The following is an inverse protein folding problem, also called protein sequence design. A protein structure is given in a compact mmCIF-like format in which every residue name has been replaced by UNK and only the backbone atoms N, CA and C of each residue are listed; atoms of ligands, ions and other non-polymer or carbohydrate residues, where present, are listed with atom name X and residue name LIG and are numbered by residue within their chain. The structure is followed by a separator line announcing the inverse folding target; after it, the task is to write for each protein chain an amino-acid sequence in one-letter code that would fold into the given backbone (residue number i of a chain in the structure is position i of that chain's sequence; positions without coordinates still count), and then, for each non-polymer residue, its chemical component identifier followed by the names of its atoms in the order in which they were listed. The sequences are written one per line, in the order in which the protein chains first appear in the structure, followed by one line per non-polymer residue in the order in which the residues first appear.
data_IF_293782316563
#
_entry.id   IF_293782316563
#
_cell.length_a   1.000
_cell.length_b   1.000
_cell.length_c   1.000
_cell.angle_alpha   90.00
_cell.angle_beta   90.00
_cell.angle_gamma   90.00
#
_symmetry.space_group_name_H-M   'P 1'
#
loop_
_entity.id
_entity.type
_entity.pdbx_description
1 polymer ?
#
# COMPACT_ATOMS: atom_id res chain seq x y z
N UNK A 1 18.59 40.57 -24.70
CA UNK A 1 19.43 39.84 -23.49
C UNK A 1 19.08 38.29 -22.66
N UNK A 2 20.03 37.53 -22.69
CA UNK A 2 20.08 36.57 -22.53
C UNK A 2 19.47 36.24 -20.88
N UNK A 3 18.67 35.41 -20.69
CA UNK A 3 18.00 35.76 -18.93
C UNK A 3 19.03 35.00 -18.23
N UNK A 4 19.29 35.26 -16.95
CA UNK A 4 20.26 34.21 -15.57
C UNK A 4 19.63 32.63 -16.00
N UNK A 5 18.61 32.33 -16.13
CA UNK A 5 18.10 31.23 -16.43
C UNK A 5 18.56 29.99 -17.79
N UNK A 6 18.38 30.77 -18.65
CA UNK A 6 18.79 30.65 -19.98
C UNK A 6 20.19 30.16 -19.99
N UNK A 7 21.21 30.92 -19.43
CA UNK A 7 22.55 30.29 -19.06
C UNK A 7 22.58 29.20 -18.07
N UNK A 8 21.81 29.65 -17.02
CA UNK A 8 22.07 28.17 -16.34
C UNK A 8 21.66 26.77 -16.56
N UNK A 9 20.30 26.62 -17.82
CA UNK A 9 20.45 25.29 -18.33
C UNK A 9 21.40 24.53 -19.04
N UNK A 10 23.15 25.40 -18.90
CA UNK A 10 23.90 24.60 -19.73
C UNK A 10 24.87 24.55 -18.86
N UNK A 11 24.68 24.76 -17.48
CA UNK A 11 25.65 24.16 -16.06
C UNK A 11 25.48 22.66 -15.73
N UNK A 12 26.21 22.07 -14.94
CA UNK A 12 25.73 20.92 -14.37
C UNK A 12 24.63 20.82 -13.23
N UNK A 13 23.99 19.94 -13.39
CA UNK A 13 22.64 19.81 -12.33
C UNK A 13 23.01 18.64 -11.49
N UNK A 14 22.68 18.90 -10.21
CA UNK A 14 22.78 17.97 -8.88
C UNK A 14 21.66 16.79 -9.00
N UNK A 15 20.82 17.06 -9.52
CA UNK A 15 19.43 16.09 -9.86
C UNK A 15 18.90 16.27 -10.83
N UNK A 16 18.40 15.09 -11.68
CA UNK A 16 17.48 15.30 -12.38
C UNK A 16 15.98 15.84 -12.52
N UNK A 17 15.68 15.98 -10.82
CA UNK A 17 14.42 16.87 -11.36
C UNK A 17 15.06 18.23 -10.46
N UNK A 18 15.97 18.67 -10.28
CA UNK A 18 16.40 19.63 -10.54
C UNK A 18 16.47 20.65 -12.05
N UNK A 19 16.98 19.80 -12.89
CA UNK A 19 17.14 19.49 -14.18
C UNK A 19 15.80 19.74 -15.18
N UNK A 20 14.61 18.99 -14.52
CA UNK A 20 13.49 19.07 -14.83
C UNK A 20 12.99 20.51 -14.58
N UNK A 21 12.78 20.72 -13.19
CA UNK A 21 12.37 22.03 -12.86
C UNK A 21 12.79 23.34 -13.67
N UNK A 22 14.46 23.90 -13.91
CA UNK A 22 14.90 24.51 -14.85
C UNK A 22 14.25 24.43 -16.03
N UNK A 23 14.23 23.65 -16.64
CA UNK A 23 13.81 23.03 -17.78
C UNK A 23 12.69 23.79 -18.29
N UNK A 24 11.26 22.89 -17.72
CA UNK A 24 9.90 23.82 -17.73
C UNK A 24 10.11 25.21 -17.27
N UNK A 25 11.04 25.98 -16.52
CA UNK A 25 10.97 27.38 -16.31
C UNK A 25 11.14 27.93 -17.62
N UNK A 26 12.67 27.66 -18.25
CA UNK A 26 13.00 28.02 -19.65
C UNK A 26 12.07 28.05 -20.54
N UNK A 27 11.69 26.65 -20.35
CA UNK A 27 10.75 26.28 -21.86
C UNK A 27 9.71 27.35 -22.04
N UNK A 28 8.59 27.61 -20.97
CA UNK A 28 7.68 28.47 -20.74
C UNK A 28 7.98 30.06 -21.04
N UNK A 29 9.64 30.34 -20.35
CA UNK A 29 10.46 31.63 -20.60
C UNK A 29 10.54 31.61 -21.86
N UNK A 30 10.58 30.97 -22.75
CA UNK A 30 10.84 30.99 -24.26
C UNK A 30 9.82 31.20 -25.20
N UNK A 31 8.14 31.36 -25.19
CA UNK A 31 7.25 31.96 -25.38
C UNK A 31 7.66 33.25 -25.56
N UNK A 32 8.19 34.28 -24.98
CA UNK A 32 8.33 35.93 -25.06
C UNK A 32 9.65 36.07 -25.21
N UNK A 33 10.52 35.16 -25.86
CA UNK A 33 11.94 35.95 -25.77
C UNK A 33 11.88 35.24 -27.34
N UNK A 34 13.37 35.67 -27.75
CA UNK A 34 13.98 35.30 -29.69
C UNK A 34 14.41 33.83 -29.36
N UNK A 35 15.11 34.24 -27.90
CA UNK A 35 16.34 32.74 -27.45
C UNK A 35 15.64 31.49 -27.07
N UNK A 36 15.64 30.58 -28.37
CA UNK A 36 15.31 29.46 -27.97
C UNK A 36 16.32 28.57 -27.74
N UNK A 37 15.91 28.04 -26.20
CA UNK A 37 17.29 26.51 -25.85
C UNK A 37 16.33 25.49 -26.41
N UNK A 38 16.83 24.11 -27.10
CA UNK A 38 16.39 22.98 -27.38
C UNK A 38 16.91 22.24 -26.60
N UNK A 39 16.54 20.92 -25.90
CA UNK A 39 16.74 20.33 -24.99
C UNK A 39 18.05 19.06 -25.73
N UNK A 40 17.77 18.89 -26.95
CA UNK A 40 19.27 18.31 -27.51
C UNK A 40 20.59 18.84 -27.48
N UNK A 41 20.59 20.04 -27.23
CA UNK A 41 21.54 20.82 -27.37
C UNK A 41 22.03 21.06 -25.52
N UNK A 42 21.49 20.32 -24.63
CA UNK A 42 21.65 20.81 -23.35
C UNK A 42 22.30 19.74 -22.98
N UNK A 43 24.32 20.15 -22.19
CA UNK A 43 24.75 19.00 -22.00
C UNK A 43 24.16 18.04 -20.92
N UNK A 44 23.62 18.32 -19.71
CA UNK A 44 22.92 17.58 -18.87
C UNK A 44 22.01 16.26 -19.59
N UNK A 45 20.90 17.21 -20.65
CA UNK A 45 20.22 16.11 -21.86
C UNK A 45 21.12 14.77 -21.87
N UNK A 46 21.96 14.94 -22.16
CA UNK A 46 22.76 13.22 -22.86
C UNK A 46 22.89 12.42 -21.98
N UNK A 47 22.99 12.52 -20.96
CA UNK A 47 23.04 11.47 -19.65
C UNK A 47 21.77 11.81 -18.91
N UNK A 48 20.76 12.78 -19.07
CA UNK A 48 19.56 12.72 -18.04
C UNK A 48 18.84 11.30 -17.91
N UNK A 49 18.94 10.50 -19.28
CA UNK A 49 17.62 9.51 -19.43
C UNK A 49 18.56 8.45 -17.94
N UNK A 50 19.64 7.95 -18.18
CA UNK A 50 20.34 6.76 -17.48
C UNK A 50 20.11 7.66 -15.57
N UNK A 51 20.12 8.89 -15.69
CA UNK A 51 20.63 9.70 -14.05
C UNK A 51 19.18 9.43 -13.31
N UNK A 52 17.76 9.82 -14.31
CA UNK A 52 17.13 9.87 -13.67
C UNK A 52 16.36 8.38 -13.41
N UNK A 53 16.56 7.76 -14.05
CA UNK A 53 16.31 6.35 -13.99
C UNK A 53 17.12 5.66 -12.48
N UNK A 54 18.77 5.71 -12.94
CA UNK A 54 19.34 5.40 -11.35
C UNK A 54 18.62 6.34 -10.07
N UNK A 55 18.20 7.73 -10.02
CA UNK A 55 18.01 8.55 -9.30
C UNK A 55 16.72 7.43 -8.33
N UNK A 56 15.35 7.53 -9.31
CA UNK A 56 14.62 6.98 -9.07
C UNK A 56 14.49 5.43 -8.21
N UNK A 57 15.38 4.35 -8.94
CA UNK A 57 15.54 2.98 -8.93
C UNK A 57 16.27 3.01 -7.47
N UNK A 58 17.48 3.84 -7.17
CA UNK A 58 18.08 3.96 -6.13
C UNK A 58 17.39 4.44 -4.95
N UNK A 59 16.52 5.36 -5.16
CA UNK A 59 15.78 5.74 -3.96
C UNK A 59 14.46 4.45 -3.52
N UNK A 60 14.05 3.74 -4.06
CA UNK A 60 13.19 2.68 -3.99
C UNK A 60 13.84 1.85 -3.09
N UNK A 61 15.21 1.47 -3.69
CA UNK A 61 16.57 -0.05 -3.33
C UNK A 61 16.90 0.50 -1.75
N UNK A 62 16.70 1.88 -1.58
CA UNK A 62 17.07 2.35 -0.42
C UNK A 62 16.54 2.27 1.05
N UNK A 63 16.43 0.79 1.73
CA UNK A 63 15.66 0.12 2.43
C UNK A 63 15.57 0.92 3.48
N UNK A 64 15.65 2.53 3.73
CA UNK A 64 15.68 3.14 5.09
C UNK A 64 14.96 4.03 5.91
N UNK A 65 13.56 4.54 4.70
CA UNK A 65 12.16 4.60 4.98
C UNK A 65 11.55 5.08 3.66
N UNK A 66 10.49 4.58 3.81
CA UNK A 66 9.85 4.36 2.51
C UNK A 66 8.71 5.57 2.80
N UNK A 67 8.39 6.45 4.49
CA UNK A 67 7.83 7.65 4.02
C UNK A 67 8.21 8.89 3.29
N UNK A 68 10.02 8.68 3.27
CA UNK A 68 10.64 9.54 2.71
C UNK A 68 10.73 9.01 1.21
N UNK A 69 10.47 8.25 0.32
CA UNK A 69 11.16 7.66 -0.82
C UNK A 69 9.18 8.45 -1.24
N UNK A 70 8.12 7.91 -0.34
CA UNK A 70 6.81 8.39 -1.12
C UNK A 70 6.95 9.93 -1.31
N UNK A 71 6.90 10.49 -0.15
CA UNK A 71 7.55 12.26 -0.81
C UNK A 71 8.16 12.62 -1.80
N UNK A 72 9.50 11.73 -1.90
CA UNK A 72 9.98 11.87 -2.99
C UNK A 72 9.17 12.01 -4.13
N UNK A 73 8.90 10.91 -4.48
CA UNK A 73 7.78 10.45 -5.80
C UNK A 73 6.33 11.40 -6.20
N UNK A 74 6.04 11.93 -4.75
CA UNK A 74 4.81 12.99 -5.12
C UNK A 74 5.11 14.35 -5.07
N UNK A 75 6.99 14.47 -4.72
CA UNK A 75 7.43 15.46 -5.24
C UNK A 75 7.85 15.59 -6.80
N UNK A 76 8.46 15.01 -7.24
CA UNK A 76 8.41 14.50 -8.87
C UNK A 76 6.74 14.16 -9.48
N UNK A 77 5.83 14.32 -8.75
CA UNK A 77 4.64 14.43 -9.57
C UNK A 77 4.26 15.31 -9.77
N UNK A 78 4.49 16.10 -8.66
CA UNK A 78 3.98 17.87 -8.45
C UNK A 78 5.07 18.45 -9.80
N UNK A 79 5.97 18.39 -9.74
CA UNK A 79 6.51 18.99 -10.82
C UNK A 79 6.14 19.07 -12.59
N UNK A 80 5.81 17.86 -12.27
CA UNK A 80 5.23 16.83 -14.11
C UNK A 80 4.08 17.53 -14.10
N UNK A 81 3.12 17.55 -13.17
CA UNK A 81 1.92 18.61 -13.34
C UNK A 81 2.23 19.66 -13.55
N UNK A 82 3.03 20.87 -12.55
CA UNK A 82 3.19 22.04 -13.21
C UNK A 82 3.76 22.64 -14.42
N UNK A 83 4.48 21.00 -15.00
CA UNK A 83 4.33 21.31 -16.32
C UNK A 83 3.41 21.54 -17.23
N UNK A 84 2.45 20.40 -17.16
CA UNK A 84 1.36 20.43 -17.99
C UNK A 84 0.01 21.51 -17.64
N UNK A 85 0.01 22.08 -16.32
CA UNK A 85 -0.41 23.52 -16.05
C UNK A 85 -0.41 24.66 -16.74
N UNK A 86 1.32 24.65 -18.05
CA UNK A 86 1.56 25.45 -18.69
C UNK A 86 0.54 25.73 -19.79
N UNK A 87 0.56 27.13 -20.58
CA UNK A 87 0.08 27.27 -21.91
C UNK A 87 1.33 26.22 -23.00
N UNK A 88 2.16 26.91 -22.60
CA UNK A 88 3.28 26.54 -23.58
C UNK A 88 4.30 25.73 -23.23
N UNK A 89 4.76 24.35 -23.19
CA UNK A 89 5.15 23.24 -22.78
C UNK A 89 5.72 22.43 -23.53
N UNK A 90 7.03 21.71 -23.35
CA UNK A 90 7.32 20.37 -24.28
C UNK A 90 6.49 19.50 -24.21
N UNK A 91 6.08 19.05 -24.61
CA UNK A 91 5.27 17.36 -24.84
C UNK A 91 5.76 16.26 -24.93
N UNK A 92 7.04 16.20 -25.60
CA UNK A 92 8.05 15.19 -25.62
C UNK A 92 8.80 15.24 -24.60
N UNK A 93 9.01 15.78 -23.64
CA UNK A 93 9.79 15.59 -22.78
C UNK A 93 8.62 15.86 -21.66
N UNK A 94 7.89 15.98 -21.48
CA UNK A 94 6.63 15.51 -20.31
C UNK A 94 6.46 14.12 -20.54
N UNK A 95 6.21 13.58 -21.59
CA UNK A 95 5.85 12.02 -22.06
C UNK A 95 6.69 11.54 -21.54
N UNK A 96 8.10 12.10 -22.04
CA UNK A 96 9.60 10.99 -21.49
C UNK A 96 9.77 11.00 -19.86
N UNK A 97 9.71 12.17 -19.59
CA UNK A 97 9.99 12.03 -18.07
C UNK A 97 8.44 11.23 -17.15
N UNK A 98 7.43 11.41 -17.66
CA UNK A 98 6.06 10.59 -17.08
C UNK A 98 6.41 9.44 -17.27
N UNK A 99 6.41 8.59 -18.31
CA UNK A 99 7.40 7.10 -18.65
C UNK A 99 8.07 6.66 -17.90
N UNK A 100 9.17 7.52 -17.87
CA UNK A 100 10.45 7.17 -16.66
C UNK A 100 9.80 6.88 -15.37
N UNK A 101 8.86 8.10 -14.80
CA UNK A 101 8.45 8.10 -13.30
C UNK A 101 7.12 6.74 -13.16
N UNK A 102 6.37 6.55 -14.23
CA UNK A 102 5.64 5.72 -14.21
C UNK A 102 6.13 3.99 -14.04
N UNK A 103 7.26 4.05 -14.39
CA UNK A 103 8.30 2.69 -14.67
C UNK A 103 8.86 2.58 -13.10
N UNK A 104 9.09 3.35 -12.55
CA UNK A 104 9.59 3.77 -11.32
C UNK A 104 8.51 3.16 -9.86
N UNK A 105 6.99 4.13 -10.48
CA UNK A 105 6.07 3.87 -9.38
C UNK A 105 5.65 2.29 -9.40
N UNK A 106 5.97 1.89 -10.64
CA UNK A 106 5.40 0.16 -10.88
C UNK A 106 6.23 -0.18 -9.90
N UNK A 107 7.72 -0.02 -10.36
CA UNK A 107 8.82 -0.69 -9.34
C UNK A 107 8.63 -0.41 -7.93
N UNK A 108 8.22 0.56 -7.55
CA UNK A 108 7.67 1.03 -6.23
C UNK A 108 6.68 0.12 -5.63
N UNK A 109 5.90 -0.02 -6.53
CA UNK A 109 4.28 -0.79 -5.76
C UNK A 109 4.83 -2.54 -6.18
N UNK A 110 5.62 -2.96 -7.01
CA UNK A 110 5.92 -4.27 -7.04
C UNK A 110 6.68 -4.69 -5.60
N UNK A 111 7.75 -3.67 -5.15
CA UNK A 111 8.33 -3.67 -4.10
C UNK A 111 7.64 -3.75 -2.40
N UNK A 112 7.08 -2.84 -2.54
CA UNK A 112 5.58 -2.57 -1.51
C UNK A 112 5.27 -3.90 -1.30
N UNK A 113 4.27 -4.33 -2.48
CA UNK A 113 3.61 -5.62 -2.40
C UNK A 113 4.69 -6.63 -1.64
N UNK A 114 5.73 -6.89 -2.53
CA UNK A 114 6.76 -7.94 -2.31
C UNK A 114 7.15 -7.64 -0.74
N UNK A 115 7.14 -6.63 -0.07
CA UNK A 115 7.30 -6.07 1.46
C UNK A 115 6.05 -7.14 2.25
N UNK A 116 5.12 -6.67 1.35
CA UNK A 116 3.80 -7.50 2.64
C UNK A 116 3.68 -8.33 2.45
N UNK A 117 4.45 -9.55 1.32
CA UNK A 117 4.11 -11.15 1.50
C UNK A 117 5.24 -11.91 1.96
N UNK A 118 6.51 -10.61 2.03
CA UNK A 118 7.29 -11.75 3.36
C UNK A 118 6.50 -11.87 4.64
N UNK A 119 5.67 -11.22 5.10
CA UNK A 119 4.83 -11.81 6.01
C UNK A 119 3.73 -13.13 6.17
N UNK A 120 3.83 -13.25 4.58
CA UNK A 120 2.53 -14.39 4.05
C UNK A 120 3.26 -15.85 4.79
N UNK A 121 2.30 -16.33 5.56
CA UNK A 121 2.49 -17.26 6.49
C UNK A 121 3.49 -17.36 7.64
N UNK A 122 3.66 -16.20 8.14
CA UNK A 122 4.64 -16.04 9.40
C UNK A 122 3.97 -14.96 10.16
N UNK A 123 4.61 -14.91 11.60
CA UNK A 123 3.98 -13.72 12.28
C UNK A 123 3.82 -12.55 11.93
N UNK A 124 2.09 -11.89 11.66
CA UNK A 124 2.24 -10.34 11.23
C UNK A 124 2.68 -9.68 12.65
N UNK A 125 3.94 -9.19 12.63
CA UNK A 125 3.98 -8.18 14.15
C UNK A 125 3.82 -6.43 12.85
N UNK A 126 3.31 -5.76 14.24
CA UNK A 126 3.31 -4.12 13.54
C UNK A 126 4.50 -3.67 13.34
N UNK A 127 4.76 -3.61 12.29
CA UNK A 127 6.12 -2.84 11.78
C UNK A 127 5.72 -1.85 10.95
N UNK A 128 7.00 -0.70 11.32
CA UNK A 128 6.76 0.92 10.24
C UNK A 128 6.55 0.18 9.00
N UNK A 129 7.56 -0.60 8.60
CA UNK A 129 8.15 -1.25 6.94
C UNK A 129 6.55 -1.68 6.54
N UNK A 130 6.06 -2.46 7.00
CA UNK A 130 4.81 -3.35 6.91
C UNK A 130 3.58 -2.19 6.52
N UNK A 131 3.13 -1.24 7.56
CA UNK A 131 2.59 0.01 7.68
C UNK A 131 2.46 0.94 6.45
N UNK A 132 4.03 1.40 5.92
CA UNK A 132 4.27 2.21 4.95
C UNK A 132 3.81 1.50 3.26
N UNK A 133 3.98 0.33 3.46
CA UNK A 133 4.26 -0.34 2.06
C UNK A 133 2.82 -0.70 1.97
N UNK A 134 1.75 -0.96 2.90
CA UNK A 134 0.44 -0.98 2.93
C UNK A 134 0.40 0.45 1.89
N UNK A 135 0.28 1.56 2.92
CA UNK A 135 0.16 2.92 2.66
C UNK A 135 0.67 3.04 1.10
N UNK A 136 1.50 2.63 0.61
CA UNK A 136 2.39 3.30 -0.48
C UNK A 136 1.39 2.30 -1.35
N UNK A 137 0.56 1.29 -1.58
CA UNK A 137 -0.39 0.32 -2.22
C UNK A 137 -1.47 1.83 -2.28
N UNK A 138 -1.91 2.06 -1.56
CA UNK A 138 -2.93 2.93 -1.48
C UNK A 138 -2.95 4.42 -1.97
N UNK A 139 -1.26 4.71 -2.20
CA UNK A 139 -1.40 6.31 -2.86
C UNK A 139 -0.92 6.17 -3.82
N UNK A 140 -0.47 5.30 -4.50
CA UNK A 140 0.34 4.97 -5.67
C UNK A 140 -0.96 3.95 -6.79
N UNK A 141 -1.85 3.47 -6.11
CA UNK A 141 -2.69 2.72 -7.27
C UNK A 141 -3.75 2.91 -6.61
N UNK A 142 -4.78 2.63 -7.73
CA UNK A 142 -6.51 3.02 -7.88
C UNK A 142 -7.21 1.22 -7.86
N UNK A 143 -6.33 0.15 -7.70
CA UNK A 143 -6.37 -1.05 -7.99
C UNK A 143 -7.27 -1.34 -7.06
N UNK A 144 -8.41 -2.37 -6.59
CA UNK A 144 -9.59 -3.02 -5.39
C UNK A 144 -8.54 -3.44 -4.15
N UNK A 145 -7.52 -2.95 -3.78
CA UNK A 145 -6.69 -3.10 -2.48
C UNK A 145 -7.85 -3.69 -1.46
N UNK A 146 -7.60 -4.66 -0.71
CA UNK A 146 -8.54 -5.11 0.56
C UNK A 146 -7.33 -6.25 1.26
N UNK A 147 -6.93 -5.64 2.51
CA UNK A 147 -6.14 -6.77 3.42
C UNK A 147 -6.37 -7.05 4.56
N UNK A 148 -8.36 -7.47 4.26
CA UNK A 148 -8.57 -8.51 5.28
C UNK A 148 -8.40 -9.67 4.48
N UNK A 149 -8.56 -9.87 3.23
CA UNK A 149 -7.74 -11.42 2.70
C UNK A 149 -6.48 -11.94 3.02
N UNK A 150 -5.06 -10.64 3.26
CA UNK A 150 -3.82 -10.79 3.90
C UNK A 150 -3.50 -11.66 4.65
N UNK A 151 -4.72 -10.35 5.14
CA UNK A 151 -4.47 -10.99 7.60
C UNK A 151 -5.49 -12.38 7.90
N UNK A 152 -6.38 -12.39 7.51
CA UNK A 152 -7.45 -14.00 7.57
C UNK A 152 -6.43 -14.94 6.83
N UNK A 153 -5.66 -15.08 5.80
CA UNK A 153 -4.74 -16.03 5.53
C UNK A 153 -3.62 -16.53 6.76
N UNK A 154 -3.15 -15.36 6.71
CA UNK A 154 -2.19 -15.46 7.80
C UNK A 154 -2.45 -16.41 9.29
N UNK A 155 -4.01 -15.52 9.75
CA UNK A 155 -4.35 -15.96 10.66
C UNK A 155 -4.82 -17.78 10.32
N UNK A 156 -5.53 -18.01 9.53
CA UNK A 156 -6.08 -19.50 9.01
C UNK A 156 -5.45 -20.09 8.34
N UNK A 157 -4.02 -20.05 8.13
CA UNK A 157 -3.37 -21.33 7.64
C UNK A 157 -3.07 -22.37 8.43
N UNK A 158 -3.39 -22.43 9.85
CA UNK A 158 -3.45 -23.19 10.41
C UNK A 158 -4.27 -23.03 12.12
N UNK A 159 -5.26 -22.94 11.67
CA UNK A 159 -6.19 -22.80 12.91
C UNK A 159 -5.72 -23.81 13.66
N UNK A 160 -5.71 -24.92 13.41
CA UNK A 160 -5.74 -26.31 14.94
C UNK A 160 -4.47 -26.10 16.01
N UNK A 161 -2.98 -25.44 15.20
CA UNK A 161 -2.25 -24.65 15.91
C UNK A 161 -2.79 -23.25 17.17
N UNK A 162 -3.00 -22.62 16.17
CA UNK A 162 -4.17 -21.42 16.47
C UNK A 162 -4.79 -22.05 18.01
N UNK A 163 -5.48 -22.86 17.57
CA UNK A 163 -6.32 -22.95 18.34
C UNK A 163 -5.41 -23.83 19.98
N UNK A 164 -4.55 -24.73 19.93
CA UNK A 164 -3.64 -25.16 20.59
C UNK A 164 -3.13 -24.07 21.44
N UNK A 165 -2.83 -22.83 21.36
CA UNK A 165 -2.10 -21.76 21.92
C UNK A 165 -3.08 -20.82 21.75
N UNK A 166 -4.47 -20.48 22.51
CA UNK A 166 -5.20 -19.26 21.92
C UNK A 166 -4.70 -17.86 22.30
N UNK A 167 -4.07 -17.73 23.31
CA UNK A 167 -3.47 -16.49 24.22
C UNK A 167 -2.70 -16.10 22.65
N UNK A 168 -1.45 -16.66 22.45
CA UNK A 168 -1.27 -16.05 21.44
C UNK A 168 -1.72 -15.72 19.57
N UNK A 169 -2.48 -16.97 19.44
CA UNK A 169 -3.53 -16.46 18.51
C UNK A 169 -4.37 -15.27 18.37
N UNK A 170 -5.10 -14.68 19.87
CA UNK A 170 -5.35 -13.14 19.92
C UNK A 170 -4.37 -12.25 20.32
N UNK A 171 -3.02 -12.75 20.85
CA UNK A 171 -2.15 -11.56 20.44
C UNK A 171 -1.92 -10.84 19.02
N UNK A 172 -1.63 -12.20 18.05
CA UNK A 172 -2.12 -11.76 16.43
C UNK A 172 -3.11 -10.90 16.24
N UNK A 173 -4.32 -11.32 16.69
CA UNK A 173 -5.35 -10.35 16.15
C UNK A 173 -5.23 -8.60 16.62
N UNK A 174 -4.52 -9.04 18.33
CA UNK A 174 -4.40 -7.64 18.57
C UNK A 174 -3.72 -6.74 17.62
N UNK A 175 -2.77 -7.39 17.21
CA UNK A 175 -1.34 -6.69 16.56
C UNK A 175 -1.44 -6.24 15.03
N UNK A 176 -3.05 -7.55 14.46
CA UNK A 176 -3.64 -6.76 13.23
C UNK A 176 -4.88 -5.55 13.43
N UNK A 177 -5.03 -5.60 14.71
CA UNK A 177 -5.89 -4.65 15.14
C UNK A 177 -4.93 -2.72 15.03
N UNK A 178 -3.72 -2.88 15.68
CA UNK A 178 -3.21 -1.92 15.78
C UNK A 178 -2.33 -1.74 14.53
N UNK A 179 -2.02 -2.67 13.18
CA UNK A 179 -1.80 -2.80 11.93
C UNK A 179 -2.57 -1.82 11.30
N UNK A 180 -4.00 -2.05 11.26
CA UNK A 180 -5.20 -1.60 10.51
C UNK A 180 -5.68 -0.10 11.13
N UNK A 181 -5.74 -0.01 12.36
CA UNK A 181 -4.92 1.88 13.26
C UNK A 181 -3.65 2.32 12.21
N UNK A 182 -3.02 1.54 12.24
CA UNK A 182 -1.82 2.74 11.73
C UNK A 182 -1.99 2.94 10.22
N UNK A 183 -2.54 2.24 9.63
CA UNK A 183 -2.65 2.08 7.86
C UNK A 183 -3.77 3.36 8.07
N UNK A 184 -4.89 3.30 8.92
CA UNK A 184 -6.04 4.26 8.18
C UNK A 184 -5.15 5.71 8.97
N UNK A 185 -4.82 5.51 9.90
CA UNK A 185 -4.39 7.50 10.33
C UNK A 185 -3.18 7.29 9.01
N UNK A 186 -2.30 7.22 8.57
CA UNK A 186 -1.33 6.89 7.75
C UNK A 186 -1.86 7.48 6.40
N UNK A 187 -2.72 6.79 5.87
CA UNK A 187 -3.75 6.69 4.72
C UNK A 187 -4.44 8.52 4.62
N UNK A 188 -5.67 8.96 5.87
CA UNK A 188 -5.74 10.21 6.05
C UNK A 188 -5.02 11.17 6.09
N UNK A 189 -3.49 10.90 6.31
CA UNK A 189 -2.49 11.92 6.27
C UNK A 189 -1.88 12.21 5.30
N UNK A 190 -1.94 11.51 3.97
CA UNK A 190 -1.29 10.99 3.14
C UNK A 190 -1.90 11.52 2.02
N UNK A 191 -1.17 12.95 1.03
CA UNK A 191 -1.58 12.71 -0.39
C UNK A 191 -1.37 12.01 -1.43
N UNK A 192 -2.51 11.43 -1.98
CA UNK A 192 -2.93 10.49 -2.65
C UNK A 192 -2.21 11.26 -4.19
N UNK A 193 -1.73 9.92 -4.65
CA UNK A 193 -1.07 10.11 -6.24
C UNK A 193 -2.01 10.42 -7.13
N UNK A 194 -1.77 11.69 -7.75
CA UNK A 194 -3.20 12.06 -9.26
C UNK A 194 -2.58 11.17 -9.96
N UNK A 195 -1.45 10.40 -10.33
CA UNK A 195 -1.47 9.15 -11.29
C UNK A 195 -1.81 8.38 -11.06
N UNK A 196 -2.49 7.61 -9.81
CA UNK A 196 -2.55 6.49 -9.28
C UNK A 196 -3.91 5.83 -9.91
N UNK A 197 -4.74 6.61 -10.76
CA UNK A 197 -6.00 6.06 -12.05
C UNK A 197 -5.44 6.15 -13.55
N UNK A 198 -4.02 6.63 -13.88
CA UNK A 198 -3.20 6.57 -14.69
C UNK A 198 -3.31 5.35 -15.87
N UNK A 199 -4.16 5.22 -17.12
CA UNK A 199 -4.19 3.85 -18.29
C UNK A 199 -3.00 3.13 -18.07
N UNK A 200 -1.93 3.85 -18.31
CA UNK A 200 -0.50 3.27 -18.97
C UNK A 200 -0.03 2.48 -17.33
N UNK A 201 -0.35 3.47 -16.00
CA UNK A 201 0.33 2.94 -15.11
C UNK A 201 -0.66 1.36 -15.09
N UNK A 202 -2.02 1.12 -14.73
CA UNK A 202 -2.47 0.44 -14.36
C UNK A 202 -2.69 -0.92 -15.78
N UNK A 203 -2.32 -0.55 -16.32
CA UNK A 203 -2.13 -1.75 -16.88
C UNK A 203 -0.45 -2.78 -16.86
N UNK A 204 0.21 -1.63 -16.36
CA UNK A 204 1.86 -1.92 -15.65
C UNK A 204 1.55 -2.94 -14.03
N UNK A 205 0.78 -2.59 -13.64
CA UNK A 205 0.83 -3.14 -12.48
C UNK A 205 -0.13 -4.44 -12.19
N UNK A 206 0.53 -5.49 -11.71
CA UNK A 206 0.06 -6.81 -10.83
C UNK A 206 0.11 -6.72 -9.48
N UNK A 207 -0.55 -6.61 -8.86
CA UNK A 207 -1.06 -7.08 -7.74
C UNK A 207 -1.66 -8.39 -7.14
N UNK A 208 -1.38 -9.26 -6.11
CA UNK A 208 -1.75 -10.39 -5.85
C UNK A 208 -3.05 -11.07 -5.29
N UNK A 209 -3.61 -11.91 -5.49
CA UNK A 209 -5.17 -11.87 -5.41
C UNK A 209 -4.88 -12.14 -3.91
N UNK A 210 -4.13 -12.09 -3.00
CA UNK A 210 -4.10 -12.42 -1.65
C UNK A 210 -4.82 -10.57 -1.12
N UNK A 211 -4.18 -9.52 -2.20
CA UNK A 211 -4.70 -8.14 -1.73
C UNK A 211 -5.83 -7.42 -2.79
N UNK A 212 -5.84 -8.38 -3.45
CA UNK A 212 -7.17 -8.10 -4.39
C UNK A 212 -8.54 -8.32 -4.02
N UNK A 213 -9.29 -7.42 -4.24
CA UNK A 213 -10.79 -7.88 -3.74
C UNK A 213 -11.76 -6.91 -5.06
N UNK A 214 -13.06 -7.41 -4.51
CA UNK A 214 -14.23 -7.13 -5.62
C UNK A 214 -14.00 -5.56 -5.48
N UNK A 215 -14.31 -5.00 -4.58
CA UNK A 215 -14.49 -3.27 -3.99
C UNK A 215 -13.17 -2.89 -3.06
N UNK A 216 -12.51 -1.76 -3.65
CA UNK A 216 -11.38 -0.91 -2.92
C UNK A 216 -11.80 -0.95 -1.79
N UNK A 217 -11.22 -1.36 -0.36
CA UNK A 217 -10.91 -0.74 0.40
C UNK A 217 -10.34 -0.08 1.29
N UNK A 218 -11.29 1.89 1.56
CA UNK A 218 -10.10 3.12 1.72
C UNK A 218 -9.83 2.72 3.49
N UNK A 219 -11.01 2.75 4.24
CA UNK A 219 -10.84 2.46 5.51
C UNK A 219 -10.97 1.25 6.26
N UNK A 220 -10.08 0.51 6.88
CA UNK A 220 -10.37 -0.55 6.80
C UNK A 220 -11.15 -0.60 8.62
N UNK A 221 -12.21 -1.31 8.68
CA UNK A 221 -12.22 -1.71 9.95
C UNK A 221 -12.02 -2.91 10.63
N UNK A 222 -11.50 -2.86 12.09
CA UNK A 222 -11.60 -4.03 12.55
C UNK A 222 -12.02 -4.96 13.41
N UNK A 223 -13.77 -4.21 13.00
CA UNK A 223 -15.03 -5.08 13.59
C UNK A 223 -15.53 -6.14 11.95
N UNK A 224 -15.04 -5.58 10.96
CA UNK A 224 -15.62 -5.90 9.82
C UNK A 224 -14.45 -7.24 9.73
N UNK A 225 -13.13 -7.23 9.91
CA UNK A 225 -12.16 -7.93 9.75
C UNK A 225 -11.97 -9.34 10.54
N UNK A 226 -12.63 -8.70 11.92
CA UNK A 226 -12.88 -9.60 13.32
C UNK A 226 -14.05 -10.59 13.29
N UNK A 227 -15.04 -10.07 12.39
CA UNK A 227 -16.52 -10.53 11.91
C UNK A 227 -15.86 -11.76 10.78
N UNK A 228 -15.43 -11.75 9.80
CA UNK A 228 -14.66 -12.33 9.04
C UNK A 228 -13.98 -13.48 9.33
N UNK A 229 -13.29 -12.76 10.36
CA UNK A 229 -12.75 -14.02 11.31
C UNK A 229 -13.10 -15.02 11.95
N UNK A 230 -14.11 -14.48 12.62
CA UNK A 230 -14.95 -15.41 13.39
C UNK A 230 -15.81 -16.42 12.03
N UNK A 231 -16.44 -15.73 11.34
CA UNK A 231 -16.95 -16.46 10.68
C UNK A 231 -16.59 -17.58 9.99
N UNK A 232 -15.19 -17.73 9.59
CA UNK A 232 -13.87 -18.74 9.48
C UNK A 232 -14.26 -19.67 10.44
N UNK A 233 -13.98 -19.16 11.54
CA UNK A 233 -13.43 -20.16 12.82
C UNK A 233 -15.19 -21.07 12.67
N UNK A 234 -15.87 -20.41 12.80
CA UNK A 234 -17.15 -21.29 12.76
C UNK A 234 -17.53 -22.55 12.02
N UNK A 235 -16.92 -21.84 10.61
CA UNK A 235 -17.17 -22.57 9.70
C UNK A 235 -15.76 -23.98 9.90
N UNK A 236 -15.04 -23.53 10.43
CA UNK A 236 -13.70 -24.56 11.17
C UNK A 236 -14.34 -25.45 12.05
N UNK A 237 -14.92 -24.84 13.08
CA UNK A 237 -15.32 -25.66 14.32
C UNK A 237 -16.40 -26.49 13.68
N UNK A 238 -16.83 -26.46 12.81
CA UNK A 238 -18.06 -27.23 12.51
C UNK A 238 -17.58 -28.59 11.89
N UNK A 239 -16.10 -28.29 11.12
CA UNK A 239 -15.63 -29.53 10.69
C UNK A 239 -15.26 -30.60 11.73
N UNK A 240 -15.00 -30.47 12.93
CA UNK A 240 -14.29 -30.99 13.87
C UNK A 240 -15.34 -32.08 14.34
N UNK A 241 -14.93 -33.03 15.81
CA UNK A 241 -15.89 -33.63 16.30
C UNK A 241 -16.37 -32.77 17.32
N UNK A 242 -17.54 -33.14 17.86
CA UNK A 242 -18.75 -32.08 18.27
C UNK A 242 -18.08 -31.10 19.69
N UNK A 243 -17.59 -32.73 20.45
CA UNK A 243 -17.11 -32.26 21.95
C UNK A 243 -15.86 -31.30 21.01
N UNK A 244 -14.80 -31.64 20.86
CA UNK A 244 -13.81 -30.46 20.26
C UNK A 244 -14.45 -29.34 19.89
N UNK A 245 -15.08 -29.05 19.05
CA UNK A 245 -15.57 -27.82 18.60
C UNK A 245 -16.11 -26.90 19.25
N UNK A 246 -16.92 -28.05 20.46
CA UNK A 246 -17.48 -26.90 21.63
C UNK A 246 -16.39 -26.04 22.64
N UNK A 247 -15.49 -27.35 22.87
CA UNK A 247 -14.10 -27.21 23.58
C UNK A 247 -13.52 -25.73 23.30
N UNK A 248 -12.90 -25.66 22.11
CA UNK A 248 -12.19 -24.66 21.25
C UNK A 248 -13.39 -23.39 20.87
N UNK A 249 -14.31 -23.51 20.92
CA UNK A 249 -15.74 -22.28 20.73
C UNK A 249 -15.82 -21.63 22.35
N UNK A 250 -15.72 -22.37 23.50
CA UNK A 250 -15.97 -21.86 24.85
C UNK A 250 -14.44 -21.03 24.79
N UNK A 251 -13.58 -21.33 24.19
CA UNK A 251 -11.96 -20.80 24.50
C UNK A 251 -11.44 -19.86 23.82
N UNK A 252 -11.96 -20.05 22.86
CA UNK A 252 -12.17 -18.83 21.95
C UNK A 252 -12.70 -17.86 22.24
N UNK A 253 -14.06 -17.70 22.90
CA UNK A 253 -15.06 -16.96 22.80
C UNK A 253 -14.73 -16.40 24.43
N UNK A 254 -14.02 -17.10 25.63
CA UNK A 254 -13.36 -16.85 26.47
C UNK A 254 -12.49 -15.41 26.55
N UNK A 255 -11.58 -16.21 25.63
CA UNK A 255 -10.13 -15.25 25.54
C UNK A 255 -10.48 -13.91 25.10
N UNK A 256 -11.53 -14.29 23.41
CA UNK A 256 -12.61 -12.98 23.42
C UNK A 256 -13.02 -11.80 23.86
N UNK A 257 -13.96 -12.14 25.05
CA UNK A 257 -14.18 -11.49 26.32
C UNK A 257 -12.70 -10.71 26.71
N UNK A 258 -11.82 -11.63 27.24
CA UNK A 258 -10.87 -11.36 27.92
C UNK A 258 -10.15 -10.36 27.38
N UNK A 259 -9.58 -10.42 26.16
CA UNK A 259 -8.74 -9.78 25.02
C UNK A 259 -9.32 -7.87 24.49
N UNK A 260 -10.81 -7.81 25.11
CA UNK A 260 -11.53 -7.01 25.05
C UNK A 260 -11.38 -6.38 23.49
N UNK A 261 -11.37 -7.61 22.56
CA UNK A 261 -11.43 -7.01 21.06
C UNK A 261 -12.68 -7.29 20.49
N UNK A 262 -13.89 -8.03 21.08
CA UNK A 262 -15.02 -8.07 20.63
C UNK A 262 -15.92 -7.18 21.08
N UNK A 263 -17.11 -6.63 20.58
CA UNK A 263 -18.10 -5.36 21.40
C UNK A 263 -18.94 -6.64 21.60
N UNK A 264 -19.83 -6.40 22.79
CA UNK A 264 -20.63 -7.22 23.36
C UNK A 264 -21.65 -8.32 22.49
N UNK A 265 -22.46 -7.65 21.31
CA UNK A 265 -22.89 -7.87 20.63
C UNK A 265 -22.33 -9.45 20.08
N UNK A 266 -21.03 -9.46 19.34
CA UNK A 266 -20.04 -10.54 18.52
C UNK A 266 -19.76 -11.81 19.83
N UNK A 267 -19.48 -10.99 20.97
CA UNK A 267 -19.29 -11.81 22.10
C UNK A 267 -20.29 -12.90 22.45
N UNK A 268 -21.11 -12.38 22.88
CA UNK A 268 -22.99 -13.28 22.81
C UNK A 268 -23.24 -13.54 21.40
N UNK A 269 -22.94 -13.62 19.89
CA UNK A 269 -23.08 -14.55 18.95
C UNK A 269 -22.21 -15.68 19.08
N UNK A 270 -21.07 -15.62 19.98
CA UNK A 270 -20.49 -17.02 20.49
C UNK A 270 -20.65 -17.72 20.96
N UNK A 271 -21.34 -17.02 21.86
CA UNK A 271 -21.86 -17.93 22.96
C UNK A 271 -22.95 -18.72 22.27
N UNK A 272 -23.79 -18.11 22.05
CA UNK A 272 -24.96 -18.87 21.25
C UNK A 272 -24.11 -19.94 20.30
N UNK A 273 -23.50 -19.25 19.34
CA UNK A 273 -23.19 -21.11 18.83
C UNK A 273 -22.28 -22.08 19.61
N UNK A 274 -21.66 -21.69 20.19
CA UNK A 274 -21.19 -22.97 21.31
C UNK A 274 -22.16 -23.64 21.74
N UNK A 275 -23.38 -22.96 22.52
CA UNK A 275 -24.70 -23.12 22.93
C UNK A 275 -24.97 -24.69 21.96
N UNK A 276 -25.54 -24.01 20.32
CA UNK A 276 -25.96 -24.81 19.61
C UNK A 276 -25.31 -26.03 19.16
N UNK A 277 -23.99 -26.31 19.47
CA UNK A 277 -22.74 -27.06 19.07
C UNK A 277 -23.55 -28.54 20.21
N UNK A 278 -23.66 -28.03 21.26
CA UNK A 278 -24.05 -29.26 22.40
C UNK A 278 -25.27 -29.68 21.92
N UNK A 279 -26.35 -28.57 21.58
CA UNK A 279 -27.68 -29.36 21.57
C UNK A 279 -27.94 -29.85 20.21
N UNK A 280 -27.14 -30.11 18.93
CA UNK A 280 -26.50 -31.01 18.48
C UNK A 280 -26.12 -32.25 18.38
N UNK A 281 -25.54 -32.97 20.33
CA UNK A 281 -25.90 -33.41 20.73
C UNK A 281 -26.51 -34.56 21.27
N UNK A 282 -27.58 -33.92 22.22
CA UNK A 282 -28.30 -34.37 23.15
C UNK A 282 -30.00 -34.93 21.65
N UNK A 283 -29.68 -34.36 20.33
CA UNK A 283 -30.78 -34.72 19.39
C UNK A 283 -29.92 -36.37 18.35
N UNK A 284 -28.81 -36.63 18.73
CA UNK A 284 -28.39 -37.93 18.21
C UNK A 284 -28.17 -38.62 18.81
N UNK A 285 -28.28 -38.46 20.03
CA UNK A 285 -27.99 -39.73 21.63
C UNK A 285 -29.92 -39.96 21.60
#
# INVERSE_FOLDING_TARGET
MRSVEHCDMFKTFESPKDFIKMYIKVFDMQKDTPYKVFLNDTPYYKDFHSLFIDDLFSKVNSSTNQKKIRKYFLEIENILLSMKDREFYDINFYKDCMNIYLNAVTYLIDNSESEIMEYKDKEVVCSERLVDSCVNLFVFTSKNICLYNFFLRNLCTDLNASFTDIVTFFEKIKNIKKIIFEINESIRSVEMSKYKEKAELMAKINISDLLISDIRVLQHSFDTFFQELIFLIQKYLLTLPMEEAYLKSMNFTSEMVLSNLANEELAENMKIFSSKLLIQEESKK
#
